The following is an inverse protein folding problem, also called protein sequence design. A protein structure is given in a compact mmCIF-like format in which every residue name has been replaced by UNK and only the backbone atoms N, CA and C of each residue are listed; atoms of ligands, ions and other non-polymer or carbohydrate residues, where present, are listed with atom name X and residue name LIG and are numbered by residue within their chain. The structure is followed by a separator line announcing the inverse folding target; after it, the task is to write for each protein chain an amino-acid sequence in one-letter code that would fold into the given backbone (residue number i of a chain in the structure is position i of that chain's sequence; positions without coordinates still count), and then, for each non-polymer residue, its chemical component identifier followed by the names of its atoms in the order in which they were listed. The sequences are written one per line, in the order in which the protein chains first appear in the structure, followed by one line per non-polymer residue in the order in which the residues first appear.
data_IF_528455252108
#
_entry.id   IF_528455252108
#
_cell.length_a   1.000
_cell.length_b   1.000
_cell.length_c   1.000
_cell.angle_alpha   90.00
_cell.angle_beta   90.00
_cell.angle_gamma   90.00
#
_symmetry.space_group_name_H-M   'P 1'
#
loop_
_entity.id
_entity.type
_entity.pdbx_description
1 polymer ?
#
# COMPACT_ATOMS: atom_id res chain seq x y z
N UNK A 1 26.24 -28.57 4.72
CA UNK A 1 25.60 -27.44 4.96
C UNK A 1 26.68 -26.36 5.08
N UNK A 2 26.80 -25.59 4.27
CA UNK A 2 27.72 -24.41 3.79
C UNK A 2 27.61 -23.47 4.81
N UNK A 3 28.79 -23.61 5.64
CA UNK A 3 29.13 -22.34 6.54
C UNK A 3 29.54 -20.61 5.50
N UNK A 4 29.31 -19.98 4.95
CA UNK A 4 29.58 -19.49 3.83
C UNK A 4 29.08 -17.88 4.16
N UNK A 5 28.15 -18.09 4.94
CA UNK A 5 26.97 -16.73 4.98
C UNK A 5 27.59 -15.90 6.19
N UNK A 6 28.58 -16.45 7.12
CA UNK A 6 28.94 -16.14 8.18
C UNK A 6 29.82 -14.48 8.04
N UNK A 7 30.39 -14.21 6.87
CA UNK A 7 31.15 -13.16 6.75
C UNK A 7 30.61 -11.99 5.43
N UNK A 8 29.84 -11.67 5.73
CA UNK A 8 29.26 -10.53 5.02
C UNK A 8 29.32 -9.64 5.79
N UNK A 9 29.63 -8.25 5.46
CA UNK A 9 29.48 -7.00 5.81
C UNK A 9 27.99 -6.40 5.30
N UNK A 10 27.60 -5.46 6.07
CA UNK A 10 26.57 -4.79 5.29
C UNK A 10 26.58 -3.71 6.42
N UNK A 11 26.24 -2.46 5.11
CA UNK A 11 26.58 -0.54 5.83
C UNK A 11 25.24 -0.84 6.08
N UNK A 12 25.73 -0.50 7.90
CA UNK A 12 24.50 0.23 8.49
C UNK A 12 24.30 1.65 8.40
N UNK A 13 23.80 2.53 8.12
CA UNK A 13 23.48 4.15 8.19
C UNK A 13 22.68 4.72 9.19
N UNK A 14 23.03 5.34 10.19
CA UNK A 14 22.21 5.81 11.70
C UNK A 14 22.21 7.04 11.31
N UNK A 15 21.16 7.83 11.89
CA UNK A 15 21.28 9.63 11.64
C UNK A 15 20.91 9.37 13.84
N UNK A 16 21.83 10.22 14.24
CA UNK A 16 21.07 10.87 15.77
C UNK A 16 20.29 11.65 15.84
N UNK A 17 19.78 12.01 17.38
CA UNK A 17 18.95 12.84 17.14
C UNK A 17 19.30 14.11 17.08
N UNK A 18 20.52 14.52 17.24
CA UNK A 18 21.58 15.80 16.56
C UNK A 18 21.12 16.02 15.14
N UNK A 19 20.98 14.98 14.26
CA UNK A 19 20.77 15.19 12.75
C UNK A 19 21.91 14.63 12.55
N UNK A 20 22.81 14.35 12.90
CA UNK A 20 24.18 14.29 12.90
C UNK A 20 24.02 12.67 11.75
N UNK A 21 24.23 12.47 10.67
CA UNK A 21 24.28 11.05 10.05
C UNK A 21 26.02 9.95 9.77
N UNK A 22 25.62 9.39 10.04
CA UNK A 22 26.94 8.41 10.13
C UNK A 22 26.67 6.67 9.58
N UNK A 23 27.74 6.24 9.29
CA UNK A 23 27.46 5.09 8.66
C UNK A 23 28.75 3.87 9.45
N UNK A 24 28.61 2.96 9.47
CA UNK A 24 29.36 1.42 10.20
C UNK A 24 28.58 -0.01 9.58
N UNK A 25 30.12 -0.53 9.05
CA UNK A 25 29.67 -2.07 8.58
C UNK A 25 29.26 -3.35 9.88
N UNK A 26 28.40 -3.67 9.64
CA UNK A 26 28.16 -4.55 10.64
C UNK A 26 28.09 -5.92 9.84
N UNK A 27 28.27 -7.30 10.60
CA UNK A 27 27.66 -8.28 10.11
C UNK A 27 26.17 -8.38 10.09
N UNK A 28 25.56 -9.65 9.51
CA UNK A 28 24.53 -9.83 10.06
C UNK A 28 23.98 -9.73 11.51
N UNK A 29 24.57 -10.90 12.44
CA UNK A 29 25.00 -11.18 14.16
C UNK A 29 24.64 -9.69 14.24
N UNK A 30 25.49 -8.66 14.28
CA UNK A 30 25.72 -7.54 14.98
C UNK A 30 24.43 -6.83 14.35
N UNK A 31 23.91 -7.02 13.34
CA UNK A 31 22.36 -5.95 13.02
C UNK A 31 21.37 -6.82 14.14
N UNK A 32 21.54 -8.13 13.78
CA UNK A 32 20.44 -8.34 14.28
C UNK A 32 20.58 -8.43 15.75
N UNK A 33 21.48 -7.80 16.75
CA UNK A 33 21.93 -7.61 17.62
C UNK A 33 21.96 -6.31 17.99
N UNK A 34 22.16 -5.45 17.30
CA UNK A 34 21.44 -3.97 17.10
C UNK A 34 19.96 -3.41 17.12
N UNK A 35 19.33 -4.50 16.27
CA UNK A 35 17.74 -4.44 16.12
C UNK A 35 17.37 -4.93 17.68
N UNK A 36 17.98 -5.85 18.57
CA UNK A 36 17.39 -6.17 19.67
C UNK A 36 17.35 -4.58 20.53
N UNK A 37 19.23 -4.39 20.21
CA UNK A 37 18.96 -3.04 21.44
C UNK A 37 18.23 -1.99 21.19
N UNK A 38 18.27 -1.54 19.90
CA UNK A 38 17.13 -0.79 19.50
C UNK A 38 15.78 -1.08 19.93
N UNK A 39 15.19 -2.25 19.70
CA UNK A 39 13.92 -2.35 20.31
C UNK A 39 13.65 -2.67 21.94
N UNK A 40 14.94 -2.59 22.72
CA UNK A 40 14.56 -2.92 24.33
C UNK A 40 15.44 -0.84 24.54
N UNK A 41 15.54 -0.73 23.84
CA UNK A 41 15.84 0.84 24.50
C UNK A 41 17.65 0.79 25.22
N UNK A 42 18.46 -0.21 24.81
CA UNK A 42 19.36 -0.97 25.42
C UNK A 42 20.98 -0.33 24.59
N UNK A 43 21.90 -0.05 25.27
CA UNK A 43 23.27 0.25 24.99
C UNK A 43 23.92 -0.76 23.82
N UNK A 44 23.92 -0.63 22.29
CA UNK A 44 24.90 -1.76 21.76
C UNK A 44 26.30 -1.66 22.04
N UNK A 45 26.82 -2.10 21.60
CA UNK A 45 28.66 -2.55 22.14
C UNK A 45 29.19 -3.27 21.33
N UNK A 46 29.98 -3.17 20.17
CA UNK A 46 30.30 -4.35 18.96
C UNK A 46 31.87 -4.07 19.15
N UNK A 47 32.14 -4.98 18.69
CA UNK A 47 33.91 -5.29 18.18
C UNK A 47 33.84 -4.46 16.23
N UNK A 48 34.86 -3.80 15.68
CA UNK A 48 34.28 -3.46 14.28
C UNK A 48 36.20 -3.98 14.14
N UNK A 49 36.92 -4.97 13.51
CA UNK A 49 38.51 -5.09 13.24
C UNK A 49 38.74 -5.09 14.79
N UNK A 50 39.48 -4.16 14.62
CA UNK A 50 40.33 -3.70 16.24
C UNK A 50 39.26 -2.65 16.96
N UNK A 51 38.76 -2.09 16.59
CA UNK A 51 38.24 -1.03 17.57
C UNK A 51 37.11 -1.31 18.05
N UNK A 52 36.55 -0.92 19.41
CA UNK A 52 35.26 -1.16 19.77
C UNK A 52 33.74 0.04 19.04
N UNK A 53 33.11 -0.34 18.46
CA UNK A 53 31.82 0.70 18.17
C UNK A 53 30.89 0.18 19.33
N UNK A 54 30.38 1.51 19.79
CA UNK A 54 29.22 1.68 20.71
C UNK A 54 28.06 2.16 20.18
N UNK A 55 27.14 2.79 20.56
CA UNK A 55 26.01 2.67 19.97
C UNK A 55 24.57 3.11 21.38
N UNK A 56 24.38 4.49 21.09
CA UNK A 56 23.05 4.03 22.04
C UNK A 56 21.95 4.48 21.31
N UNK A 57 20.97 3.25 21.23
CA UNK A 57 19.40 3.36 20.61
C UNK A 57 18.59 4.78 21.37
N UNK A 58 19.12 4.99 22.52
CA UNK A 58 17.64 5.99 22.86
C UNK A 58 18.57 7.37 22.21
N UNK A 59 19.55 7.57 21.21
CA UNK A 59 20.51 8.91 20.65
C UNK A 59 19.95 8.61 18.88
N UNK A 60 19.30 7.42 18.70
CA UNK A 60 19.11 7.56 17.09
C UNK A 60 17.73 7.58 16.74
N UNK A 61 17.96 8.49 16.10
CA UNK A 61 16.43 9.19 15.31
C UNK A 61 15.92 7.97 14.07
N UNK A 62 17.03 7.34 13.11
CA UNK A 62 16.75 6.90 11.85
C UNK A 62 17.82 5.92 11.77
N UNK A 63 17.50 4.58 10.96
CA UNK A 63 18.75 4.00 10.96
C UNK A 63 18.13 3.15 8.98
N UNK A 64 19.17 2.51 8.55
CA UNK A 64 18.71 1.74 7.56
C UNK A 64 20.40 0.86 7.24
N UNK A 65 19.69 -0.26 7.22
CA UNK A 65 20.80 -1.45 6.62
C UNK A 65 20.65 -1.64 5.23
N UNK A 66 21.72 -1.64 4.65
CA UNK A 66 22.28 -1.69 2.89
C UNK A 66 22.08 -3.21 2.94
N UNK A 67 21.65 -3.82 2.89
CA UNK A 67 21.67 -5.36 2.62
C UNK A 67 20.86 -5.55 1.14
N UNK A 68 20.82 -7.24 0.52
CA UNK A 68 20.29 -7.68 -0.70
C UNK A 68 19.08 -7.35 -0.44
N UNK A 69 17.93 -7.26 0.89
CA UNK A 69 16.58 -7.26 0.83
C UNK A 69 16.39 -5.61 0.96
N UNK A 70 17.32 -4.96 1.42
CA UNK A 70 16.86 -3.14 1.69
C UNK A 70 16.37 -2.44 0.56
N UNK A 71 16.63 -2.97 -0.71
CA UNK A 71 16.57 -2.56 -2.64
C UNK A 71 15.00 -3.58 -2.56
N UNK A 72 15.21 -4.53 -1.99
CA UNK A 72 14.13 -5.22 -2.02
C UNK A 72 13.32 -4.76 -0.63
N UNK A 73 12.09 -3.80 -0.89
CA UNK A 73 11.11 -3.93 0.23
C UNK A 73 10.37 -5.05 0.83
N UNK A 74 11.10 -5.70 1.55
CA UNK A 74 10.05 -6.41 2.42
C UNK A 74 9.84 -6.31 3.80
N UNK A 75 8.95 -7.01 4.23
CA UNK A 75 8.20 -7.08 5.48
C UNK A 75 7.84 -5.54 6.33
N UNK A 76 7.12 -4.46 5.60
CA UNK A 76 5.88 -3.72 6.10
C UNK A 76 5.10 -4.78 5.58
N UNK A 77 4.88 -6.03 6.69
CA UNK A 77 3.90 -7.25 6.74
C UNK A 77 3.53 -7.67 7.31
N UNK A 78 3.08 -6.92 8.64
CA UNK A 78 2.46 -7.56 10.17
C UNK A 78 1.23 -6.18 10.34
N UNK A 79 0.76 -5.06 10.10
CA UNK A 79 -0.06 -4.50 10.41
C UNK A 79 -0.89 -4.17 9.74
N UNK A 80 -0.41 -3.42 8.22
CA UNK A 80 -1.04 -3.08 7.55
C UNK A 80 -2.07 -3.99 6.61
N UNK A 81 -1.82 -5.25 6.95
CA UNK A 81 -2.85 -6.72 5.74
C UNK A 81 -4.20 -6.36 6.56
N UNK A 82 -4.09 -6.01 8.02
CA UNK A 82 -5.57 -5.61 9.21
C UNK A 82 -6.38 -5.09 8.47
N UNK A 83 -5.92 -4.00 8.24
CA UNK A 83 -6.24 -2.30 7.65
C UNK A 83 -6.84 -2.99 6.29
N UNK A 84 -6.11 -3.03 5.31
CA UNK A 84 -6.65 -3.49 3.90
C UNK A 84 -7.57 -4.52 3.97
N UNK A 85 -7.00 -5.32 4.64
CA UNK A 85 -8.01 -6.73 4.53
C UNK A 85 -9.62 -6.25 4.94
N UNK A 86 -9.76 -5.82 6.09
CA UNK A 86 -11.03 -5.00 6.78
C UNK A 86 -11.55 -4.18 5.95
N UNK A 87 -10.62 -3.33 5.10
CA UNK A 87 -11.37 -2.07 4.50
C UNK A 87 -11.33 -2.86 3.09
N UNK A 88 -10.61 -3.80 2.44
CA UNK A 88 -11.51 -4.35 0.99
C UNK A 88 -12.56 -5.51 1.79
N UNK A 89 -13.35 -5.91 2.56
CA UNK A 89 -14.16 -6.78 3.35
C UNK A 89 -14.98 -5.77 3.48
N UNK A 90 -15.04 -4.62 4.07
CA UNK A 90 -16.22 -3.03 3.79
C UNK A 90 -16.70 -2.80 2.55
N UNK A 91 -15.65 -2.71 1.54
CA UNK A 91 -16.18 -1.97 0.15
C UNK A 91 -16.05 -3.59 -0.65
N UNK A 92 -15.70 -5.01 -0.54
CA UNK A 92 -16.18 -5.70 -1.61
C UNK A 92 -17.20 -5.98 -2.01
N UNK A 93 -18.43 -5.96 -1.65
CA UNK A 93 -20.20 -6.08 -0.80
C UNK A 93 -20.84 -5.35 -1.41
N UNK A 94 -20.28 -4.05 -2.39
CA UNK A 94 -21.56 -3.34 -3.22
C UNK A 94 -21.24 -3.18 -4.39
N UNK A 95 -21.41 -3.87 -5.14
CA UNK A 95 -21.35 -4.20 -6.63
C UNK A 95 -22.89 -3.59 -7.43
N UNK A 96 -23.07 -2.41 -7.71
CA UNK A 96 -24.33 -1.64 -7.71
C UNK A 96 -24.34 -2.16 -9.71
N UNK A 97 -25.56 -2.58 -9.72
CA UNK A 97 -26.11 -2.78 -11.37
C UNK A 97 -26.21 -1.51 -11.79
N UNK A 98 -26.19 -1.09 -12.91
CA UNK A 98 -26.43 0.18 -13.82
C UNK A 98 -27.02 -0.51 -15.23
N UNK A 99 -28.18 0.16 -15.68
CA UNK A 99 -28.49 0.25 -16.70
C UNK A 99 -28.26 1.38 -17.71
N UNK A 100 -27.54 1.36 -18.36
CA UNK A 100 -26.90 2.30 -19.52
C UNK A 100 -27.93 2.44 -20.80
N UNK A 101 -28.39 3.14 -20.81
CA UNK A 101 -28.76 3.88 -22.19
C UNK A 101 -28.57 4.95 -22.64
N UNK A 102 -27.89 4.92 -23.97
CA UNK A 102 -27.22 6.34 -24.60
C UNK A 102 -28.18 6.00 -25.55
N UNK A 103 -27.77 7.73 -26.46
CA UNK A 103 -28.46 8.30 -27.38
C UNK A 103 -28.25 7.70 -29.14
N UNK A 104 -26.81 6.96 -28.75
CA UNK A 104 -26.46 6.09 -30.04
C UNK A 104 -27.07 5.07 -30.05
N UNK A 105 -28.20 4.32 -29.48
CA UNK A 105 -29.68 3.55 -29.71
C UNK A 105 -28.44 2.44 -28.82
N UNK A 106 -27.73 2.33 -27.99
CA UNK A 106 -27.35 0.94 -27.49
C UNK A 106 -28.02 0.90 -25.75
N UNK A 107 -28.15 0.13 -25.59
CA UNK A 107 -28.78 -0.62 -24.03
C UNK A 107 -28.06 -1.80 -23.68
N UNK A 108 -27.27 -1.31 -22.70
CA UNK A 108 -26.74 -2.63 -22.02
C UNK A 108 -26.79 -2.43 -20.20
N UNK A 109 -26.85 -3.55 -19.36
CA UNK A 109 -26.31 -3.46 -18.04
C UNK A 109 -24.89 -3.73 -17.29
N UNK A 110 -24.50 -2.98 -17.01
CA UNK A 110 -23.38 -3.06 -16.08
C UNK A 110 -23.36 -3.04 -14.70
N UNK A 111 -21.73 -3.51 -14.01
CA UNK A 111 -21.43 -3.30 -12.82
C UNK A 111 -20.64 -2.44 -12.37
N UNK A 112 -20.66 -1.89 -11.18
CA UNK A 112 -19.87 -0.53 -10.78
C UNK A 112 -19.58 -1.18 -9.73
N UNK A 113 -18.31 -0.71 -8.76
CA UNK A 113 -17.52 -0.85 -7.21
C UNK A 113 -18.65 0.26 -6.99
N UNK A 114 -18.93 0.95 -7.30
CA UNK A 114 -19.15 2.55 -6.79
C UNK A 114 -20.26 2.93 -7.21
N UNK A 115 -21.32 3.92 -7.05
CA UNK A 115 -21.87 4.53 -7.71
C UNK A 115 -21.53 5.71 -8.16
N UNK A 116 -21.53 6.32 -9.69
CA UNK A 116 -20.99 6.68 -10.26
C UNK A 116 -21.74 7.93 -10.63
N UNK A 117 -22.04 9.11 -10.79
CA UNK A 117 -22.47 10.30 -11.42
C UNK A 117 -22.79 10.24 -12.98
N UNK A 118 -21.86 9.46 -13.73
CA UNK A 118 -21.52 9.67 -14.71
C UNK A 118 -20.92 7.91 -15.04
N UNK A 119 -21.05 7.95 -16.60
CA UNK A 119 -20.81 6.63 -17.20
C UNK A 119 -20.48 6.69 -18.11
N UNK A 120 -19.69 6.10 -19.08
CA UNK A 120 -19.18 6.36 -20.57
C UNK A 120 -19.63 4.92 -21.25
N UNK A 121 -20.46 5.17 -22.79
CA UNK A 121 -20.87 4.18 -23.35
C UNK A 121 -20.06 3.19 -24.48
N UNK A 122 -20.12 2.01 -23.69
CA UNK A 122 -19.00 1.22 -24.26
C UNK A 122 -18.53 1.53 -25.81
N UNK A 123 -20.13 1.48 -26.73
CA UNK A 123 -20.08 1.58 -27.78
C UNK A 123 -19.28 3.37 -28.74
N UNK A 124 -19.84 4.31 -28.04
CA UNK A 124 -19.52 5.95 -28.76
C UNK A 124 -19.16 6.52 -28.18
N UNK A 125 -18.66 6.14 -26.74
CA UNK A 125 -17.91 7.13 -25.94
C UNK A 125 -18.30 7.71 -25.37
N UNK A 126 -19.61 8.56 -25.72
CA UNK A 126 -20.69 9.82 -25.16
C UNK A 126 -20.55 8.82 -23.91
N UNK A 127 -20.70 10.40 -23.03
CA UNK A 127 -21.05 10.29 -21.47
C UNK A 127 -22.62 10.20 -20.86
N UNK A 128 -22.80 9.46 -20.59
CA UNK A 128 -24.33 9.05 -19.88
C UNK A 128 -24.41 9.33 -18.33
N UNK A 129 -25.60 10.39 -17.95
CA UNK A 129 -25.93 10.59 -16.20
C UNK A 129 -26.59 9.49 -15.92
N UNK A 130 -26.30 9.73 -14.59
CA UNK A 130 -27.05 8.87 -13.75
C UNK A 130 -28.50 9.82 -13.31
N UNK A 131 -29.88 9.22 -13.95
CA UNK A 131 -30.56 9.37 -13.28
C UNK A 131 -31.31 9.48 -12.27
N UNK A 132 -31.19 10.24 -11.34
CA UNK A 132 -31.33 10.32 -9.92
C UNK A 132 -32.70 9.47 -9.44
N UNK A 133 -33.07 9.02 -8.58
CA UNK A 133 -34.34 8.11 -8.09
C UNK A 133 -34.70 7.06 -8.72
N UNK A 134 -34.29 6.77 -9.96
CA UNK A 134 -34.89 5.51 -11.23
C UNK A 134 -34.09 4.61 -11.00
N UNK A 135 -34.73 3.44 -10.49
CA UNK A 135 -34.37 2.14 -9.88
C UNK A 135 -35.19 1.14 -11.17
N UNK A 136 -34.46 0.63 -12.10
CA UNK A 136 -34.86 -0.23 -13.14
C UNK A 136 -34.43 -1.27 -13.20
N UNK A 137 -35.88 -2.44 -13.60
CA UNK A 137 -35.37 -4.35 -13.22
C UNK A 137 -34.19 -4.39 -14.67
N UNK A 138 -33.30 -4.99 -14.43
CA UNK A 138 -32.54 -5.59 -15.30
C UNK A 138 -32.16 -7.06 -14.81
N UNK A 139 -31.65 -7.79 -15.78
CA UNK A 139 -31.39 -9.13 -15.98
C UNK A 139 -30.42 -9.67 -14.84
N UNK A 140 -29.98 -8.88 -13.88
CA UNK A 140 -28.99 -8.66 -12.62
C UNK A 140 -29.38 -7.76 -11.08
N UNK A 141 -31.20 -7.99 -11.52
CA UNK A 141 -31.86 -7.16 -10.70
C UNK A 141 -32.17 -6.07 -10.89
N UNK A 142 -32.17 -5.17 -9.50
CA UNK A 142 -32.94 -3.59 -9.35
C UNK A 142 -31.34 -2.82 -9.80
N UNK A 143 -31.07 -1.99 -10.90
CA UNK A 143 -30.39 -1.17 -11.04
C UNK A 143 -30.55 0.47 -11.13
N UNK A 144 -29.29 1.19 -10.95
CA UNK A 144 -30.07 2.63 -11.47
C UNK A 144 -29.85 2.57 -12.81
N UNK A 145 -30.33 4.17 -13.65
CA UNK A 145 -31.05 4.14 -14.60
C UNK A 145 -29.51 4.75 -15.34
N UNK A 146 -28.20 5.04 -16.19
CA UNK A 146 -28.14 5.87 -16.67
C UNK A 146 -28.07 6.46 -18.09
N UNK A 147 -28.37 7.86 -18.41
CA UNK A 147 -28.94 8.20 -20.26
C UNK A 147 -28.50 9.51 -20.29
N UNK A 148 -27.93 9.73 -21.64
CA UNK A 148 -27.92 10.86 -22.32
C UNK A 148 -29.37 11.11 -23.08
N UNK A 149 -30.18 10.59 -22.89
CA UNK A 149 -31.38 11.25 -23.99
C UNK A 149 -32.10 12.41 -23.16
N UNK A 150 -32.75 11.99 -21.91
CA UNK A 150 -33.03 12.66 -21.06
C UNK A 150 -32.49 13.95 -20.82
N UNK A 151 -32.60 15.33 -21.11
CA UNK A 151 -32.25 16.33 -21.28
C UNK A 151 -32.69 16.92 -19.19
N UNK A 152 -31.07 16.60 -18.50
CA UNK A 152 -30.87 17.26 -17.07
C UNK A 152 -31.07 18.41 -17.35
N UNK A 153 -32.19 19.10 -17.29
CA UNK A 153 -32.28 21.07 -16.93
C UNK A 153 -31.64 21.14 -15.37
N UNK A 154 -30.41 21.90 -15.18
CA UNK A 154 -29.64 22.50 -14.21
C UNK A 154 -30.06 23.49 -13.45
#
# INVERSE_FOLDING_TARGET
MNNEDSNTLYIMTYTLNSGIKNTVPLSNSQIDEWMQCYKNDEKFVTTIGAEYFGLNSNLVADFKVHNKFSVHRNQIVSIQKTEEEILNKAYSNQTIVIKVDCKCGTTYTAESQYKRKTWNCSKCKEIVYLVEDVLVDTNKGKGHLMSNKMRIEY
#
